data_IF_183150613305
#
_entry.id   IF_183150613305
#
_cell.length_a   1.000
_cell.length_b   1.000
_cell.length_c   1.000
_cell.angle_alpha   90.00
_cell.angle_beta   90.00
_cell.angle_gamma   90.00
#
_symmetry.space_group_name_H-M   'P 1'
#
loop_
_entity.id
_entity.type
_entity.pdbx_description
1 polymer ?
#
# COMPACT_ATOMS: atom_id res chain seq x y z
N UNK A 1 0.92 15.34 -15.06
CA UNK A 1 0.52 14.92 -15.92
C UNK A 1 -0.93 14.01 -14.77
N UNK A 2 -2.38 14.28 -15.30
CA UNK A 2 -3.57 13.75 -14.28
C UNK A 2 -3.71 12.74 -14.48
N UNK A 3 -2.64 11.88 -13.37
CA UNK A 3 -3.32 10.41 -13.06
C UNK A 3 -4.66 9.67 -12.29
N UNK A 4 -5.56 11.10 -12.58
CA UNK A 4 -6.52 10.44 -11.90
C UNK A 4 -8.07 11.31 -12.74
N UNK A 5 -9.00 10.09 -12.98
CA UNK A 5 -10.30 10.73 -13.64
C UNK A 5 -11.04 11.62 -13.08
N UNK A 6 -10.94 12.85 -13.67
CA UNK A 6 -12.06 13.49 -12.86
C UNK A 6 -13.46 13.06 -12.44
N UNK A 7 -14.14 12.12 -13.11
CA UNK A 7 -15.16 11.79 -12.26
C UNK A 7 -14.49 10.68 -11.01
N UNK A 8 -13.91 10.08 -11.00
CA UNK A 8 -13.42 9.62 -9.75
C UNK A 8 -13.24 10.56 -8.62
N UNK A 9 -12.75 11.22 -9.06
CA UNK A 9 -12.35 13.11 -8.59
C UNK A 9 -13.64 13.49 -7.72
N UNK A 10 -14.98 13.19 -8.46
CA UNK A 10 -16.34 13.77 -7.73
C UNK A 10 -16.87 12.61 -7.43
N UNK A 11 -16.60 11.12 -7.69
CA UNK A 11 -17.39 10.36 -6.40
C UNK A 11 -16.52 10.18 -5.56
N UNK A 12 -15.22 10.60 -5.08
CA UNK A 12 -14.15 10.61 -4.02
C UNK A 12 -15.03 11.89 -3.34
N UNK A 13 -14.89 13.00 -3.70
CA UNK A 13 -15.43 13.75 -2.43
C UNK A 13 -16.91 13.82 -2.01
N UNK A 14 -17.66 13.10 -3.26
CA UNK A 14 -18.63 12.74 -2.35
C UNK A 14 -19.04 11.54 -1.44
N UNK A 15 -18.06 10.80 -1.78
CA UNK A 15 -18.09 9.79 -0.25
C UNK A 15 -17.64 10.25 0.81
N UNK A 16 -16.54 11.54 0.68
CA UNK A 16 -16.00 12.34 1.81
C UNK A 16 -16.49 12.61 2.43
N UNK A 17 -17.82 13.48 1.62
CA UNK A 17 -18.50 14.41 2.63
C UNK A 17 -19.47 13.02 2.85
N UNK A 18 -20.21 12.33 2.48
CA UNK A 18 -20.83 11.01 3.44
C UNK A 18 -19.96 10.91 4.40
N UNK A 19 -18.98 10.78 4.54
CA UNK A 19 -17.95 10.05 5.82
C UNK A 19 -18.47 11.08 6.90
N UNK A 20 -17.84 12.60 6.43
CA UNK A 20 -18.01 13.15 7.57
C UNK A 20 -19.39 13.44 8.33
N UNK A 21 -20.56 13.18 7.48
CA UNK A 21 -21.86 13.60 7.45
C UNK A 21 -22.56 12.36 8.76
N UNK A 22 -21.90 11.08 8.04
CA UNK A 22 -22.19 9.74 9.38
C UNK A 22 -21.63 9.80 10.45
N UNK A 23 -20.49 9.89 10.36
CA UNK A 23 -19.51 10.31 11.79
C UNK A 23 -20.21 11.43 12.54
N UNK A 24 -20.58 12.65 12.07
CA UNK A 24 -21.13 13.76 12.73
C UNK A 24 -22.39 13.70 13.65
N UNK A 25 -23.17 12.05 12.50
CA UNK A 25 -24.41 11.92 13.05
C UNK A 25 -24.45 10.37 14.35
N UNK A 26 -23.28 9.54 14.13
CA UNK A 26 -22.96 8.65 15.16
C UNK A 26 -22.77 9.31 16.11
N UNK A 27 -22.21 10.68 16.50
CA UNK A 27 -22.16 11.24 17.56
C UNK A 27 -21.12 12.58 17.52
N UNK A 28 -21.33 13.35 18.34
CA UNK A 28 -20.90 14.80 18.08
C UNK A 28 -18.88 14.79 18.97
N UNK A 29 -19.22 13.91 19.92
CA UNK A 29 -17.71 13.39 20.88
C UNK A 29 -17.06 12.26 19.96
N UNK A 30 -17.50 11.81 19.67
CA UNK A 30 -16.91 10.60 18.75
C UNK A 30 -16.47 11.01 17.28
N UNK A 31 -17.24 12.13 16.46
CA UNK A 31 -16.68 12.87 15.33
C UNK A 31 -15.61 13.62 15.71
N UNK A 32 -15.49 14.36 17.39
CA UNK A 32 -14.29 15.07 17.20
C UNK A 32 -12.98 14.10 17.45
N UNK A 33 -13.28 13.39 18.22
CA UNK A 33 -12.34 12.84 18.58
C UNK A 33 -11.18 12.00 17.36
N UNK A 34 -12.21 11.31 16.23
CA UNK A 34 -11.68 10.96 14.73
C UNK A 34 -11.29 12.03 14.05
N UNK A 35 -11.86 13.16 14.03
CA UNK A 35 -11.57 14.35 12.98
C UNK A 35 -10.24 14.74 14.02
N UNK A 36 -10.04 14.99 14.56
CA UNK A 36 -8.84 15.56 15.64
C UNK A 36 -7.60 14.34 15.23
N UNK A 37 -7.69 12.87 15.08
CA UNK A 37 -7.15 11.77 14.56
C UNK A 37 -6.78 11.73 13.23
N UNK A 38 -7.58 12.16 12.61
CA UNK A 38 -7.53 12.25 10.93
C UNK A 38 -6.53 13.23 10.64
N UNK A 39 -7.06 14.34 10.94
CA UNK A 39 -5.80 15.62 10.87
C UNK A 39 -4.70 15.89 11.46
N UNK A 40 -4.33 14.50 12.23
CA UNK A 40 -2.81 14.89 12.80
C UNK A 40 -2.52 13.75 12.07
N UNK A 41 -2.80 13.02 11.52
CA UNK A 41 -2.56 11.51 10.31
C UNK A 41 -1.90 12.03 9.35
N UNK A 42 -2.64 12.87 8.57
CA UNK A 42 -2.20 14.24 7.61
C UNK A 42 -1.49 14.85 6.88
N UNK A 43 -1.32 15.84 8.27
CA UNK A 43 -0.66 16.87 8.31
C UNK A 43 -1.37 17.57 7.12
N UNK A 44 -0.87 18.87 6.81
CA UNK A 44 -1.12 19.72 6.00
C UNK A 44 -1.89 19.36 4.33
N UNK A 45 -1.83 17.99 4.32
CA UNK A 45 -2.91 17.33 2.96
C UNK A 45 -3.94 17.78 3.04
N UNK A 46 -4.64 18.09 1.90
CA UNK A 46 -6.18 17.95 2.32
C UNK A 46 -7.09 15.93 1.96
N UNK A 47 -7.49 15.67 3.05
CA UNK A 47 -7.99 14.84 3.46
C UNK A 47 -8.32 13.39 1.78
N UNK A 48 -9.13 14.60 0.91
CA UNK A 48 -9.46 13.39 -0.32
C UNK A 48 -8.14 14.09 -1.36
N UNK A 49 -6.61 14.58 -0.87
CA UNK A 49 -5.84 14.62 -1.60
C UNK A 49 -5.01 13.29 -1.38
N UNK A 50 -4.54 12.95 -0.26
CA UNK A 50 -3.88 11.93 0.43
C UNK A 50 -4.05 10.79 -0.57
N UNK A 51 -5.49 10.45 -0.79
CA UNK A 51 -5.86 9.24 -1.80
C UNK A 51 -5.71 9.46 -3.33
N UNK A 52 -5.33 10.71 -3.87
CA UNK A 52 -5.18 11.20 -5.26
C UNK A 52 -3.79 11.12 -5.46
N UNK A 53 -2.93 11.40 -4.21
CA UNK A 53 -1.26 11.42 -4.48
C UNK A 53 -0.99 10.07 -5.57
N UNK A 54 -0.10 10.45 -6.61
CA UNK A 54 0.59 9.37 -7.60
C UNK A 54 1.44 8.39 -6.66
N UNK A 55 1.41 8.71 -5.66
CA UNK A 55 2.86 7.77 -4.61
C UNK A 55 1.79 7.29 -3.78
N UNK A 56 0.33 7.37 -3.63
CA UNK A 56 -0.36 6.75 -2.51
C UNK A 56 -0.70 5.50 -2.92
N UNK A 57 -0.96 4.55 -2.16
CA UNK A 57 -1.37 2.82 -2.56
C UNK A 57 -2.87 3.12 -3.62
N UNK A 58 -3.12 3.12 -4.10
CA UNK A 58 -4.20 2.99 -5.41
C UNK A 58 -5.51 2.35 -4.99
N UNK A 59 -6.11 2.11 -3.81
CA UNK A 59 -7.21 1.72 -3.33
C UNK A 59 -8.38 2.30 -3.83
N UNK A 60 -8.70 3.18 -4.02
CA UNK A 60 -9.55 3.98 -4.94
C UNK A 60 -9.91 3.45 -6.38
N UNK A 61 -8.47 3.23 -6.91
CA UNK A 61 -8.67 3.30 -8.17
C UNK A 61 -8.77 2.03 -9.01
N UNK A 62 -8.82 0.52 -7.66
CA UNK A 62 -9.21 -0.70 -8.71
C UNK A 62 -10.31 -1.12 -8.57
N UNK A 63 -11.25 -0.97 -7.66
CA UNK A 63 -12.50 -1.24 -8.18
C UNK A 63 -13.60 -0.03 -9.30
N UNK A 64 -12.72 1.15 -9.29
CA UNK A 64 -13.23 2.07 -10.53
C UNK A 64 -12.70 1.26 -11.85
N UNK A 65 -11.40 0.71 -12.05
CA UNK A 65 -11.35 -0.02 -13.19
C UNK A 65 -11.27 -1.53 -13.83
N UNK A 66 -12.07 -1.84 -12.76
CA UNK A 66 -12.86 -3.32 -12.60
C UNK A 66 -13.95 -3.26 -13.13
N UNK A 67 -14.54 -1.56 -12.90
CA UNK A 67 -15.90 -1.19 -13.53
C UNK A 67 -16.09 -1.02 -15.12
N UNK A 68 -14.74 -0.19 -14.86
CA UNK A 68 -14.41 0.29 -16.40
C UNK A 68 -14.18 -0.65 -17.68
N UNK A 69 -13.45 -1.80 -16.82
CA UNK A 69 -13.04 -3.46 -17.78
C UNK A 69 -14.20 -3.77 -17.96
N UNK A 70 -15.29 -3.70 -17.29
CA UNK A 70 -16.48 -4.46 -17.41
C UNK A 70 -18.01 -3.58 -17.99
N UNK A 71 -17.72 -1.90 -18.17
CA UNK A 71 -18.54 -1.18 -18.42
C UNK A 71 -17.90 0.07 -18.90
N UNK A 72 -18.36 0.82 -19.89
CA UNK A 72 -18.63 2.16 -20.93
C UNK A 72 -18.32 2.57 -19.70
N UNK A 73 -19.28 3.10 -18.65
CA UNK A 73 -19.58 3.83 -17.48
C UNK A 73 -19.64 3.75 -16.11
N UNK A 74 -18.65 4.05 -15.55
CA UNK A 74 -19.18 3.59 -14.14
C UNK A 74 -20.48 3.87 -13.31
N UNK A 75 -20.47 3.05 -12.63
CA UNK A 75 -22.54 3.61 -11.87
C UNK A 75 -21.50 4.65 -11.01
N UNK A 76 -21.94 5.93 -10.56
CA UNK A 76 -21.35 7.31 -9.96
C UNK A 76 -22.06 6.53 -8.41
N UNK A 77 -23.14 6.58 -8.48
CA UNK A 77 -23.77 6.01 -6.82
C UNK A 77 -23.15 4.83 -6.48
N UNK A 78 -23.09 4.06 -7.03
CA UNK A 78 -22.47 2.88 -6.68
C UNK A 78 -20.91 2.81 -6.25
N UNK A 79 -19.88 2.95 -7.32
CA UNK A 79 -18.80 3.50 -6.92
C UNK A 79 -18.13 4.82 -5.36
N UNK A 80 -19.33 5.54 -5.41
CA UNK A 80 -19.73 6.46 -4.41
C UNK A 80 -19.36 5.95 -2.88
N UNK A 81 -20.65 4.68 -2.96
CA UNK A 81 -20.53 3.89 -1.89
C UNK A 81 -19.20 2.82 -1.51
N UNK A 82 -19.20 2.06 -2.73
CA UNK A 82 -17.31 1.36 -2.64
C UNK A 82 -15.94 2.53 -2.31
N UNK A 83 -15.86 3.85 -2.66
CA UNK A 83 -15.30 4.52 -1.82
C UNK A 83 -15.35 4.70 -0.66
N UNK A 84 -16.76 5.16 0.21
CA UNK A 84 -17.10 5.22 1.13
C UNK A 84 -16.42 4.01 2.38
N UNK A 85 -17.00 2.98 1.66
CA UNK A 85 -16.50 1.77 2.33
C UNK A 85 -15.22 1.53 2.59
N UNK A 86 -14.52 1.53 1.28
CA UNK A 86 -13.01 1.49 1.26
C UNK A 86 -12.38 2.34 2.18
N UNK A 87 -12.66 3.46 2.66
CA UNK A 87 -12.02 4.62 3.53
C UNK A 87 -12.14 4.19 4.45
N UNK A 88 -13.51 3.57 5.38
CA UNK A 88 -13.52 3.18 6.43
C UNK A 88 -13.28 2.06 7.07
N UNK A 89 -12.97 1.08 5.92
CA UNK A 89 -12.12 -0.27 6.09
C UNK A 89 -10.46 0.19 6.66
N UNK A 90 -10.03 1.05 5.71
CA UNK A 90 -8.82 1.57 5.64
C UNK A 90 -8.11 1.92 7.23
N UNK A 91 -9.37 3.10 7.63
CA UNK A 91 -9.04 3.98 8.63
C UNK A 91 -9.33 2.49 9.98
N UNK A 92 -10.09 1.70 9.99
CA UNK A 92 -9.97 0.50 10.74
C UNK A 92 -8.59 -0.29 11.18
N UNK A 93 -8.13 -0.50 9.39
CA UNK A 93 -6.88 -1.39 9.48
C UNK A 93 -5.64 -0.07 10.08
N UNK A 94 -5.55 0.86 9.53
CA UNK A 94 -4.66 2.03 10.02
C UNK A 94 -4.52 2.17 11.43
N UNK A 95 -6.34 2.12 11.98
CA UNK A 95 -6.12 2.38 13.64
C UNK A 95 -5.50 1.42 13.73
N UNK A 96 -5.78 -0.31 13.59
CA UNK A 96 -5.02 -1.62 14.32
C UNK A 96 -3.04 -1.64 14.54
N UNK A 97 -3.01 -1.17 13.07
CA UNK A 97 -1.39 -1.33 12.51
C UNK A 97 -0.99 -0.03 13.68
N UNK A 98 -1.37 1.31 13.77
CA UNK A 98 -0.58 2.30 14.28
C UNK A 98 -0.47 1.54 15.99
N UNK A 99 -1.49 1.30 16.55
CA UNK A 99 -1.47 0.42 17.68
C UNK A 99 -0.14 -1.10 18.24
N UNK A 100 -0.42 -1.75 16.83
CA UNK A 100 0.56 -2.91 16.80
C UNK A 100 1.91 -2.58 16.50
N UNK A 101 2.33 -1.42 16.01
CA UNK A 101 3.24 -0.89 15.23
C UNK A 101 4.16 -0.25 16.25
N UNK A 102 3.51 -0.19 17.74
CA UNK A 102 4.14 0.90 18.97
C UNK A 102 3.70 2.72 18.54
N UNK A 103 3.36 3.02 17.48
CA UNK A 103 3.29 4.17 17.05
C UNK A 103 1.84 5.00 17.88
N UNK A 104 1.52 4.58 18.18
CA UNK A 104 0.13 4.74 19.07
C UNK A 104 0.22 5.96 19.86
N UNK A 105 -0.19 7.06 20.17
CA UNK A 105 -0.41 8.09 21.48
C UNK A 105 -1.65 8.41 21.67
N UNK A 106 -2.58 8.29 20.64
CA UNK A 106 -4.05 8.86 20.69
C UNK A 106 -4.69 7.23 20.34
N UNK A 107 -4.61 6.66 19.34
CA UNK A 107 -5.21 5.74 19.14
C UNK A 107 -6.04 4.77 19.80
N UNK A 108 -4.82 4.54 21.12
CA UNK A 108 -5.62 3.46 22.09
C UNK A 108 -6.95 4.18 23.05
N UNK A 109 -6.87 5.19 22.77
CA UNK A 109 -8.28 6.49 23.73
C UNK A 109 -8.96 6.24 22.35
N UNK A 110 -8.95 6.39 21.77
CA UNK A 110 -10.12 6.39 20.23
C UNK A 110 -10.40 4.73 19.96
N UNK A 111 -9.75 4.00 20.00
CA UNK A 111 -10.15 2.26 19.97
C UNK A 111 -12.07 2.42 20.05
N UNK A 112 -12.74 2.41 20.78
CA UNK A 112 -14.04 2.46 20.59
C UNK A 112 -14.67 2.82 19.17
N UNK A 113 -14.15 3.97 18.49
CA UNK A 113 -14.14 4.20 17.31
C UNK A 113 -13.99 3.25 16.12
N UNK A 114 -13.08 1.50 16.52
CA UNK A 114 -13.17 0.98 15.29
C UNK A 114 -14.81 0.35 15.26
N UNK A 115 -15.62 0.38 16.34
CA UNK A 115 -17.26 0.22 15.98
C UNK A 115 -17.78 0.78 14.92
N UNK A 116 -17.43 1.96 14.50
CA UNK A 116 -17.96 2.74 13.57
C UNK A 116 -17.28 2.36 12.42
N UNK A 117 -15.84 2.61 12.41
CA UNK A 117 -15.26 1.81 11.09
C UNK A 117 -15.86 0.26 10.57
N UNK A 118 -15.81 -0.36 11.25
CA UNK A 118 -16.18 -1.79 10.79
C UNK A 118 -17.62 -1.79 10.34
N UNK A 119 -18.33 -1.19 10.91
CA UNK A 119 -19.64 -0.88 10.68
C UNK A 119 -20.22 -0.21 9.04
N UNK A 120 -19.54 0.66 8.87
CA UNK A 120 -19.95 1.44 8.25
C UNK A 120 -18.85 1.43 6.88
N UNK A 121 -18.07 0.50 7.02
CA UNK A 121 -17.48 -0.65 6.14
C UNK A 121 -18.06 -1.45 5.19
N UNK A 122 -19.34 -1.76 6.11
CA UNK A 122 -20.09 -3.19 5.86
C UNK A 122 -21.66 -2.86 5.34
N UNK A 123 -21.77 -1.78 5.90
CA UNK A 123 -23.15 -0.93 5.57
C UNK A 123 -23.37 -0.81 3.78
N UNK A 124 -22.75 -0.73 3.09
CA UNK A 124 -23.15 -0.21 1.31
C UNK A 124 -23.51 -1.25 1.15
N UNK A 125 -22.88 -2.57 1.58
CA UNK A 125 -22.86 -3.40 0.69
C UNK A 125 -24.85 -4.19 0.89
N UNK A 126 -24.73 -4.24 2.13
CA UNK A 126 -26.45 -4.55 2.61
C UNK A 126 -26.99 -3.91 1.51
N UNK A 127 -27.18 -2.69 0.64
CA UNK A 127 -28.21 -2.28 -0.24
C UNK A 127 -28.07 -3.44 -1.60
N UNK A 128 -27.02 -3.50 -2.00
CA UNK A 128 -26.36 -4.57 -2.74
C UNK A 128 -26.44 -5.91 -3.27
N UNK A 129 -26.28 -6.42 -2.18
CA UNK A 129 -26.03 -8.20 -1.88
C UNK A 129 -27.11 -8.77 -0.73
N UNK A 130 -28.24 -9.18 -1.10
CA UNK A 130 -28.86 -10.04 -0.24
C UNK A 130 -28.16 -10.83 0.82
N UNK A 131 -28.67 -11.55 2.25
CA UNK A 131 -27.78 -12.36 3.26
C UNK A 131 -27.13 -13.02 2.48
N UNK A 132 -28.16 -14.05 1.70
CA UNK A 132 -27.28 -15.07 1.43
C UNK A 132 -26.55 -14.67 -0.21
N UNK A 133 -26.38 -13.81 -0.35
CA UNK A 133 -25.11 -13.95 -1.48
C UNK A 133 -23.78 -14.23 -1.14
N UNK A 134 -23.57 -14.81 -2.36
CA UNK A 134 -22.08 -15.14 -1.94
C UNK A 134 -21.07 -14.65 -1.48
N UNK A 135 -21.13 -12.90 -2.23
CA UNK A 135 -20.82 -12.07 -1.85
C UNK A 135 -19.99 -12.07 -0.35
N UNK A 136 -20.71 -12.25 0.82
CA UNK A 136 -20.52 -12.57 2.08
C UNK A 136 -19.45 -13.35 2.34
N UNK A 137 -19.66 -14.52 1.80
CA UNK A 137 -18.54 -15.56 1.96
C UNK A 137 -17.26 -15.21 1.77
N UNK A 138 -17.16 -14.43 0.68
CA UNK A 138 -15.55 -13.67 0.33
C UNK A 138 -15.60 -12.44 0.99
N UNK A 139 -16.44 -11.97 1.64
CA UNK A 139 -16.07 -10.64 2.55
C UNK A 139 -15.48 -11.01 3.21
N UNK A 140 -16.03 -12.23 3.90
CA UNK A 140 -15.33 -12.59 5.44
C UNK A 140 -14.45 -13.58 5.59
N UNK A 141 -14.21 -13.95 5.05
CA UNK A 141 -12.91 -15.08 4.10
C UNK A 141 -11.60 -13.79 4.21
N UNK A 142 -11.96 -13.18 2.99
CA UNK A 142 -11.00 -12.04 3.04
C UNK A 142 -10.95 -10.95 4.49
N UNK A 143 -11.25 -10.42 4.80
CA UNK A 143 -11.55 -10.18 6.17
C UNK A 143 -11.14 -10.62 6.97
N UNK A 144 -10.95 -11.95 7.19
CA UNK A 144 -10.77 -12.98 8.33
C UNK A 144 -9.46 -12.91 8.19
N UNK A 145 -8.91 -13.69 6.75
CA UNK A 145 -7.35 -13.88 6.61
C UNK A 145 -6.61 -12.73 6.79
N UNK A 146 -7.27 -11.72 6.48
CA UNK A 146 -6.51 -10.24 7.04
C UNK A 146 -5.84 -10.12 9.00
N UNK A 147 -7.27 -10.65 9.54
CA UNK A 147 -6.62 -10.44 10.64
C UNK A 147 -5.78 -11.68 11.13
N UNK A 148 -6.06 -12.56 10.56
CA UNK A 148 -4.95 -13.45 11.14
C UNK A 148 -3.35 -13.32 10.89
N UNK A 149 -2.96 -12.84 9.50
CA UNK A 149 -1.92 -12.80 8.91
C UNK A 149 -1.49 -11.43 9.78
N UNK A 150 -2.74 -10.49 9.94
CA UNK A 150 -1.70 -9.18 10.73
C UNK A 150 -1.30 -9.78 11.99
N UNK A 151 -2.32 -10.94 12.67
CA UNK A 151 -1.97 -11.29 14.33
C UNK A 151 -0.28 -12.71 14.11
N UNK A 152 -0.12 -13.14 12.76
CA UNK A 152 1.17 -13.83 12.81
C UNK A 152 2.23 -12.82 12.67
N UNK A 153 2.52 -11.69 11.44
CA UNK A 153 3.07 -10.99 11.39
C UNK A 153 3.39 -10.45 12.70
N UNK A 154 2.67 -9.62 13.70
CA UNK A 154 3.83 -8.87 14.68
C UNK A 154 4.25 -9.76 15.56
N UNK A 155 4.34 -11.28 15.23
CA UNK A 155 5.72 -12.13 15.76
C UNK A 155 6.71 -12.84 15.09
N UNK A 156 6.60 -12.03 13.83
CA UNK A 156 7.79 -12.73 12.93
C UNK A 156 9.29 -11.91 13.19
N UNK A 157 10.17 -12.57 13.37
CA UNK A 157 11.66 -12.09 13.33
C UNK A 157 12.57 -11.64 12.21
N UNK A 158 12.09 -12.64 11.53
CA UNK A 158 12.88 -12.46 10.11
C UNK A 158 11.95 -12.63 8.81
N UNK A 159 12.00 -11.72 7.79
CA UNK A 159 11.22 -11.92 6.34
C UNK A 159 11.56 -12.37 5.50
N UNK A 160 11.09 -13.53 4.72
CA UNK A 160 11.70 -14.20 3.12
C UNK A 160 10.30 -13.57 2.90
N UNK A 161 10.75 -14.03 1.52
CA UNK A 161 9.89 -13.96 0.08
C UNK A 161 7.88 -14.58 0.23
N UNK A 162 8.36 -15.21 0.90
CA UNK A 162 6.28 -15.77 1.13
C UNK A 162 5.48 -15.33 2.17
N UNK A 163 6.71 -14.81 3.52
CA UNK A 163 6.00 -13.94 4.42
C UNK A 163 6.03 -12.70 3.82
N UNK A 164 6.67 -11.94 3.43
CA UNK A 164 6.52 -10.53 2.37
C UNK A 164 5.24 -10.54 1.69
N UNK A 165 4.92 -11.70 0.74
CA UNK A 165 3.94 -11.70 -0.35
C UNK A 165 2.60 -12.02 0.50
N UNK A 166 2.64 -12.71 2.30
CA UNK A 166 1.61 -13.30 2.78
C UNK A 166 1.12 -11.62 3.44
N UNK A 167 2.06 -10.93 4.13
CA UNK A 167 2.09 -9.60 4.75
C UNK A 167 1.44 -8.27 3.94
N UNK A 168 1.71 -8.85 2.89
CA UNK A 168 1.37 -7.31 1.85
C UNK A 168 0.30 -7.58 1.31
N UNK A 169 -0.24 -8.86 0.90
CA UNK A 169 -1.92 -8.82 0.67
C UNK A 169 -2.41 -9.09 1.57
N UNK A 170 -2.74 -8.78 3.04
CA UNK A 170 -3.37 -8.16 3.94
C UNK A 170 -3.17 -6.98 4.14
N UNK A 171 -2.08 -6.25 3.59
CA UNK A 171 -2.73 -4.70 3.72
C UNK A 171 -3.62 -4.18 2.58
N UNK A 172 -3.64 -5.35 1.67
CA UNK A 172 -4.58 -4.97 0.33
C UNK A 172 -6.39 -5.22 0.53
N UNK A 173 -6.28 -5.94 1.73
CA UNK A 173 -8.41 -6.62 2.25
C UNK A 173 -9.02 -5.67 1.81
N UNK A 174 -8.53 -4.68 2.35
CA UNK A 174 -9.97 -3.15 1.70
C UNK A 174 -10.08 -2.71 0.46
N UNK A 175 -9.21 -3.42 -0.39
CA UNK A 175 -9.01 -3.14 -2.00
C UNK A 175 -10.09 -4.30 -2.70
N UNK A 176 -9.33 -6.25 -2.17
CA UNK A 176 -10.24 -6.80 -2.37
C UNK A 176 -11.31 -6.83 -2.35
N UNK A 177 -11.79 -6.53 -1.14
CA UNK A 177 -13.22 -6.94 -0.95
C UNK A 177 -13.99 -5.76 -2.01
N UNK A 178 -13.73 -4.64 -2.03
CA UNK A 178 -14.41 -3.50 -3.22
C UNK A 178 -14.70 -3.67 -4.73
N UNK A 179 -13.29 -4.87 -4.79
CA UNK A 179 -12.84 -5.37 -6.10
C UNK A 179 -14.31 -6.16 -6.43
N UNK A 180 -13.90 -7.25 -5.30
CA UNK A 180 -14.79 -8.25 -5.43
C UNK A 180 -16.54 -8.21 -5.51
N UNK A 181 -16.84 -6.81 -4.72
CA UNK A 181 -17.93 -6.71 -5.19
C UNK A 181 -18.66 -6.05 -6.43
N UNK A 182 -17.16 -5.50 -7.03
CA UNK A 182 -17.74 -5.08 -8.86
C UNK A 182 -17.52 -6.29 -9.42
N UNK A 183 -16.87 -7.28 -9.11
CA UNK A 183 -17.26 -8.63 -10.05
C UNK A 183 -18.29 -9.42 -9.82
N UNK A 184 -19.22 -9.14 -8.63
CA UNK A 184 -20.63 -9.95 -7.93
C UNK A 184 -21.54 -8.87 -8.93
N UNK A 185 -21.41 -7.80 -8.39
CA UNK A 185 -22.44 -6.97 -9.05
C UNK A 185 -22.57 -7.24 -10.55
N UNK A 186 -22.25 -6.90 -11.29
CA UNK A 186 -22.00 -7.30 -12.92
C UNK A 186 -21.64 -8.92 -13.41
N UNK A 187 -21.89 -10.05 -12.54
CA UNK A 187 -22.07 -11.40 -12.58
C UNK A 187 -20.79 -11.98 -13.03
N UNK A 188 -19.69 -11.35 -13.22
CA UNK A 188 -18.47 -11.58 -13.27
C UNK A 188 -17.91 -12.16 -12.29
N UNK A 189 -17.81 -13.27 -11.09
CA UNK A 189 -16.54 -13.21 -10.39
C UNK A 189 -16.05 -14.78 -11.20
N UNK A 190 -15.64 -14.93 -11.81
CA UNK A 190 -14.57 -15.38 -12.56
C UNK A 190 -13.54 -14.31 -12.37
N UNK A 191 -13.72 -13.04 -12.58
CA UNK A 191 -12.57 -11.80 -13.00
C UNK A 191 -12.15 -11.58 -11.04
N UNK A 192 -12.62 -12.54 -10.04
CA UNK A 192 -12.42 -12.18 -8.68
C UNK A 192 -10.73 -12.32 -8.86
N UNK A 193 -10.20 -13.71 -8.79
CA UNK A 193 -8.88 -13.94 -8.94
C UNK A 193 -7.76 -13.56 -9.49
N UNK A 194 -8.01 -13.01 -10.83
CA UNK A 194 -6.90 -12.17 -11.31
C UNK A 194 -6.90 -11.11 -11.28
N UNK A 195 -7.65 -10.21 -10.63
CA UNK A 195 -7.68 -9.25 -10.07
C UNK A 195 -6.83 -9.00 -9.02
N UNK A 196 -7.37 -10.00 -7.86
CA UNK A 196 -7.00 -10.19 -6.77
C UNK A 196 -5.68 -10.42 -6.49
N UNK A 197 -4.83 -11.10 -7.52
CA UNK A 197 -3.56 -11.42 -7.54
C UNK A 197 -2.90 -9.84 -8.52
N UNK A 198 -3.49 -9.44 -9.37
CA UNK A 198 -3.31 -8.07 -9.80
C UNK A 198 -2.71 -6.90 -8.05
N UNK A 199 -3.92 -6.77 -8.05
CA UNK A 199 -3.55 -6.19 -6.09
C UNK A 199 -2.69 -6.46 -5.23
N UNK A 200 -2.67 -7.72 -5.05
CA UNK A 200 -1.53 -8.51 -4.38
C UNK A 200 -0.11 -8.46 -4.92
N UNK A 201 0.26 -8.38 -6.53
CA UNK A 201 1.63 -8.36 -6.74
C UNK A 201 1.79 -6.36 -6.42
N UNK A 202 0.78 -6.06 -6.79
CA UNK A 202 1.17 -4.62 -6.61
C UNK A 202 0.98 -3.88 -5.45
N UNK A 203 0.59 -4.60 -4.38
CA UNK A 203 1.44 -4.79 -3.03
C UNK A 203 2.61 -5.04 -2.40
N UNK A 204 3.09 -6.33 -3.05
CA UNK A 204 4.19 -5.68 -3.48
C UNK A 204 5.25 -5.16 -3.62
N UNK A 205 5.07 -5.28 -4.71
CA UNK A 205 5.32 -3.59 -5.64
C UNK A 205 5.52 -2.61 -4.72
N UNK A 206 4.97 -1.87 -4.32
CA UNK A 206 4.82 -0.92 -3.24
C UNK A 206 5.21 -0.99 -1.84
N UNK A 207 5.27 -1.74 -1.48
CA UNK A 207 5.70 -2.44 -0.30
C UNK A 207 7.40 -1.79 -0.59
N UNK A 208 7.92 -3.14 -1.11
CA UNK A 208 8.78 -2.88 -1.91
C UNK A 208 9.94 -1.66 -2.22
N UNK A 209 8.71 -0.85 -2.96
CA UNK A 209 9.15 0.18 -3.13
C UNK A 209 9.64 1.10 -1.98
N UNK A 210 8.74 0.81 -1.10
CA UNK A 210 9.35 1.81 0.07
C UNK A 210 10.06 1.23 1.30
N UNK A 211 10.46 -0.42 0.97
CA UNK A 211 11.49 -0.38 2.13
C UNK A 211 12.91 -0.57 1.15
N UNK A 212 13.09 -0.26 -0.19
CA UNK A 212 13.91 0.30 -0.67
C UNK A 212 14.40 1.41 -0.75
N UNK A 213 13.57 2.51 -1.13
CA UNK A 213 13.92 3.91 -0.75
C UNK A 213 14.15 4.94 0.79
N UNK A 214 13.54 3.89 1.50
CA UNK A 214 13.44 4.56 3.15
C UNK A 214 14.34 3.60 3.80
N UNK A 215 15.01 2.34 3.62
CA UNK A 215 15.99 1.54 4.27
C UNK A 215 16.63 1.75 4.90
N UNK A 216 17.43 3.20 4.73
CA UNK A 216 18.06 3.71 5.89
C UNK A 216 17.50 4.29 6.92
N UNK A 217 16.46 4.46 6.61
CA UNK A 217 15.49 5.31 7.75
C UNK A 217 14.65 4.02 8.64
N UNK A 218 14.75 2.61 7.85
CA UNK A 218 14.24 1.83 8.82
C UNK A 218 15.32 1.25 9.22
N UNK A 219 16.97 1.19 9.16
CA UNK A 219 17.83 0.40 9.54
C UNK A 219 18.59 1.38 10.76
N UNK A 220 18.02 2.50 10.82
CA UNK A 220 18.11 3.65 11.49
C UNK A 220 17.16 3.37 12.89
N UNK A 221 15.61 2.82 12.60
CA UNK A 221 14.58 2.67 13.56
C UNK A 221 14.33 1.02 13.73
N UNK A 222 15.73 0.45 13.64
CA UNK A 222 15.90 -1.17 13.65
C UNK A 222 14.74 -1.69 13.23
N UNK A 223 13.73 -1.51 12.34
CA UNK A 223 12.56 -1.70 11.32
C UNK A 223 12.71 -2.71 10.62
N UNK A 224 12.60 -4.24 10.87
CA UNK A 224 12.41 -5.31 10.07
C UNK A 224 11.36 -5.17 8.44
N UNK A 225 12.35 -4.83 7.81
CA UNK A 225 11.77 -5.13 6.32
C UNK A 225 12.39 -5.99 5.50
N UNK A 226 11.45 -6.34 4.25
CA UNK A 226 12.16 -7.53 3.19
C UNK A 226 13.55 -7.34 2.60
N UNK A 227 13.33 -5.84 2.51
CA UNK A 227 14.82 -5.32 1.75
C UNK A 227 15.85 -5.58 2.48
N UNK A 228 15.94 -5.20 4.13
CA UNK A 228 17.02 -5.59 4.82
C UNK A 228 17.17 -6.94 5.49
N UNK A 229 16.16 -7.93 5.56
CA UNK A 229 16.49 -8.98 5.18
C UNK A 229 16.88 -10.13 4.22
N UNK A 230 17.27 -9.45 3.10
CA UNK A 230 17.79 -9.75 1.93
C UNK A 230 18.96 -9.34 2.07
N UNK A 231 19.17 -8.16 2.69
CA UNK A 231 21.02 -7.39 2.89
C UNK A 231 21.40 -8.32 3.97
N UNK A 232 20.57 -8.69 5.01
CA UNK A 232 21.29 -9.58 5.83
C UNK A 232 21.95 -10.89 5.33
N UNK A 233 20.92 -11.51 4.47
CA UNK A 233 21.51 -12.69 4.34
C UNK A 233 22.49 -12.81 2.79
N UNK A 234 22.30 -11.53 1.67
CA UNK A 234 23.17 -11.41 0.88
C UNK A 234 24.84 -10.50 0.95
N UNK A 235 24.92 -9.38 1.93
CA UNK A 235 26.10 -9.23 2.84
C UNK A 235 26.88 -10.38 2.86
N UNK A 236 28.56 -9.74 2.29
CA UNK A 236 29.57 -10.48 2.89
C UNK A 236 29.68 -10.70 4.67
N UNK A 237 30.36 -11.62 5.07
CA UNK A 237 30.16 -11.81 6.32
C UNK A 237 30.53 -10.33 7.37
N UNK A 238 31.47 -9.31 7.04
CA UNK A 238 32.05 -8.52 7.55
C UNK A 238 31.74 -7.14 6.83
N UNK A 239 30.56 -7.33 5.96
CA UNK A 239 30.39 -6.30 5.62
C UNK A 239 28.76 -5.75 6.40
N UNK A 240 29.18 -4.38 6.26
CA UNK A 240 27.88 -3.63 6.51
C UNK A 240 26.34 -3.59 5.71
N UNK A 241 25.65 -3.51 6.27
CA UNK A 241 24.16 -3.41 4.92
C UNK A 241 24.14 -2.43 3.97
N UNK A 242 24.96 -0.99 4.84
CA UNK A 242 25.17 0.12 3.92
C UNK A 242 26.60 -0.42 2.63
N UNK A 243 27.27 -0.63 3.04
CA UNK A 243 28.76 -1.65 2.08
C UNK A 243 28.18 -2.04 0.95
N UNK A 244 26.46 -3.55 1.29
CA UNK A 244 26.14 -4.09 0.97
C UNK A 244 25.26 -3.41 0.04
N UNK A 245 24.26 -2.14 0.33
CA UNK A 245 23.23 -1.51 -0.63
C UNK A 245 24.42 -0.52 -1.69
N UNK A 246 25.13 0.10 -1.44
CA UNK A 246 26.06 0.68 -2.28
C UNK A 246 26.43 -0.24 -3.03
N UNK A 247 27.01 -1.41 -2.70
CA UNK A 247 27.86 -2.61 -3.98
C UNK A 247 26.75 -2.99 -5.21
N UNK A 248 25.64 -3.55 -4.43
CA UNK A 248 24.41 -4.30 -4.98
C UNK A 248 23.26 -4.34 -5.31
N UNK A 249 22.80 -4.18 -3.62
CA UNK A 249 21.30 -4.18 -2.93
C UNK A 249 20.50 -2.63 -3.31
N UNK A 250 20.67 -1.95 -4.06
CA UNK A 250 19.99 -0.93 -4.60
C UNK A 250 20.24 -1.37 -5.80
N UNK A 251 20.71 -1.93 -6.75
CA UNK A 251 20.59 -2.05 -7.84
C UNK A 251 19.76 -3.50 -8.12
N UNK A 252 20.00 -4.49 -7.16
CA UNK A 252 18.95 -5.66 -6.91
C UNK A 252 17.57 -5.44 -6.53
N UNK A 253 17.17 -4.50 -5.65
CA UNK A 253 15.95 -3.94 -5.09
C UNK A 253 15.49 -3.35 -6.64
N UNK A 254 15.78 -2.92 -7.35
CA UNK A 254 15.50 -1.81 -8.53
C UNK A 254 15.31 -3.05 -9.37
N UNK A 255 15.58 -3.92 -9.84
CA UNK A 255 15.89 -5.20 -11.07
C UNK A 255 15.13 -6.21 -10.48
N UNK A 256 14.46 -6.01 -9.00
CA UNK A 256 13.01 -6.40 -8.56
C UNK A 256 11.69 -5.51 -8.64
N UNK A 257 11.74 -4.45 -8.73
CA UNK A 257 10.89 -3.69 -9.20
C UNK A 257 10.27 -3.42 -10.86
N UNK A 258 11.72 -3.59 -11.45
CA UNK A 258 11.03 -3.57 -12.82
C UNK A 258 10.53 -4.74 -12.77
N UNK A 259 10.76 -6.40 -12.33
CA UNK A 259 10.18 -7.36 -12.81
C UNK A 259 8.88 -7.54 -12.33
N UNK A 260 8.76 -7.12 -11.47
CA UNK A 260 7.52 -6.87 -10.63
C UNK A 260 6.20 -5.86 -11.45
N UNK A 261 6.99 -4.77 -11.92
CA UNK A 261 6.49 -4.20 -12.82
C UNK A 261 5.59 -4.67 -14.00
N UNK A 262 6.99 -5.10 -14.86
CA UNK A 262 6.42 -6.29 -16.27
C UNK A 262 5.26 -6.83 -16.03
N UNK A 263 5.11 -7.63 -14.56
CA UNK A 263 4.53 -8.69 -14.43
C UNK A 263 2.74 -7.83 -14.55
N UNK A 264 2.84 -6.81 -13.71
CA UNK A 264 1.73 -6.02 -13.07
C UNK A 264 1.06 -5.10 -14.77
N UNK A 265 1.83 -4.99 -15.49
CA UNK A 265 1.46 -4.35 -16.90
C UNK A 265 1.03 -5.64 -17.89
N UNK A 266 1.32 -6.87 -17.89
CA UNK A 266 0.93 -7.74 -18.72
C UNK A 266 -0.15 -8.63 -17.79
N UNK A 267 -0.34 -8.41 -16.59
CA UNK A 267 -1.84 -8.94 -16.07
C UNK A 267 -2.96 -7.57 -16.29
N UNK A 268 -2.70 -6.33 -16.33
CA UNK A 268 -3.23 -4.99 -16.57
C UNK A 268 -3.54 -5.09 -17.58
N UNK A 269 -2.63 -5.57 -19.06
CA UNK A 269 -3.11 -5.81 -20.71
C UNK A 269 -4.10 -7.07 -20.80
N UNK A 270 -3.79 -8.52 -19.54
CA UNK A 270 -4.93 -9.43 -20.11
C UNK A 270 -6.34 -9.26 -19.66
N UNK A 271 -6.28 -7.99 -18.07
CA UNK A 271 -7.64 -7.77 -17.54
C UNK A 271 -8.11 -6.74 -18.58
N UNK A 272 -7.85 -6.11 -19.64
CA UNK A 272 -8.26 -5.51 -20.67
C UNK A 272 -8.48 -3.96 -19.65
N UNK A 273 -7.48 -3.34 -18.84
CA UNK A 273 -7.67 -2.44 -18.24
C UNK A 273 -6.41 -1.13 -18.63
N UNK A 274 -6.99 -0.55 -19.41
CA UNK A 274 -5.98 0.71 -20.16
C UNK A 274 -5.67 1.37 -19.24
N UNK A 275 -6.32 1.63 -18.15
CA UNK A 275 -6.28 3.00 -17.09
C UNK A 275 -5.16 2.32 -16.25
N UNK A 276 -5.55 1.28 -15.99
CA UNK A 276 -4.16 0.49 -15.03
C UNK A 276 -2.72 0.95 -15.59
N UNK A 277 -2.82 -0.01 -16.61
CA UNK A 277 -1.49 0.23 -17.21
C UNK A 277 -1.04 1.30 -17.29
N UNK A 278 -2.20 2.51 -18.00
CA UNK A 278 -1.38 4.01 -18.02
C UNK A 278 -1.00 4.05 -16.61
N UNK A 279 -1.62 3.55 -15.35
CA UNK A 279 -1.25 4.28 -14.37
C UNK A 279 -0.03 3.39 -13.75
N UNK A 280 0.88 2.29 -14.39
CA UNK A 280 1.87 1.70 -14.13
C UNK A 280 3.30 1.95 -14.68
N UNK A 281 2.77 2.57 -16.38
CA UNK A 281 3.29 3.04 -16.51
C UNK A 281 4.39 4.44 -16.13
N UNK A 282 2.96 5.59 -15.53
CA UNK A 282 3.27 6.65 -15.18
C UNK A 282 4.01 6.28 -13.75
N UNK A 283 3.70 5.35 -13.06
CA UNK A 283 4.57 4.62 -12.02
C UNK A 283 6.13 4.05 -12.18
N UNK A 284 6.41 3.42 -13.36
CA UNK A 284 7.47 3.14 -14.09
C UNK A 284 8.28 4.16 -14.19
N UNK A 285 7.91 5.45 -15.10
CA UNK A 285 8.68 6.42 -15.20
C UNK A 285 9.04 7.60 -13.92
N UNK A 286 7.92 7.17 -12.84
CA UNK A 286 8.41 7.87 -11.62
C UNK A 286 9.74 6.94 -10.95
N UNK A 287 9.86 6.02 -10.91
CA UNK A 287 10.71 5.04 -10.48
C UNK A 287 12.03 5.06 -11.26
N UNK A 288 11.96 5.13 -12.60
CA UNK A 288 13.18 5.71 -13.05
C UNK A 288 13.64 6.94 -12.72
N UNK A 289 13.24 7.85 -12.72
CA UNK A 289 13.27 9.21 -12.51
C UNK A 289 13.86 8.72 -10.70
N UNK A 290 13.62 8.72 -9.87
CA UNK A 290 13.74 8.50 -8.72
C UNK A 290 14.98 7.54 -8.62
N UNK A 291 15.51 6.53 -9.22
CA UNK A 291 16.48 5.88 -9.52
C UNK A 291 17.79 6.76 -9.82
N UNK A 292 17.54 7.50 -11.23
CA UNK A 292 18.50 8.04 -11.46
C UNK A 292 19.57 8.88 -10.68
N UNK A 293 18.23 10.19 -9.81
CA UNK A 293 18.79 10.69 -8.26
C UNK A 293 19.73 9.60 -7.49
N UNK A 294 19.26 8.45 -6.94
CA UNK A 294 19.55 7.67 -6.23
C UNK A 294 21.16 7.28 -6.31
N UNK A 295 21.14 6.57 -7.66
CA UNK A 295 22.20 6.04 -8.16
C UNK A 295 23.27 7.32 -8.44
N UNK A 296 23.17 8.78 -8.46
CA UNK A 296 24.22 9.61 -8.65
C UNK A 296 24.63 9.73 -7.18
N UNK A 297 23.54 9.74 -6.01
CA UNK A 297 24.31 10.06 -4.75
C UNK A 297 25.02 8.44 -4.26
N UNK A 298 24.83 6.83 -4.45
CA UNK A 298 25.37 6.49 -4.33
C UNK A 298 26.40 6.12 -5.07
N UNK A 299 26.71 6.85 -6.37
CA UNK A 299 28.16 6.48 -6.88
C UNK A 299 29.33 7.06 -6.49
N UNK A 300 28.91 8.49 -6.12
CA UNK A 300 29.68 9.56 -5.40
C UNK A 300 30.08 8.71 -4.12
N UNK A 301 29.16 8.34 -2.85
CA UNK A 301 29.67 7.70 -1.75
C UNK A 301 30.19 6.48 -2.13
N UNK A 302 30.44 5.97 -2.84
CA UNK A 302 30.96 4.59 -3.65
C UNK A 302 32.75 5.31 -3.66
N UNK A 303 32.74 5.83 -3.64
CA UNK A 303 34.39 6.88 -4.49
C UNK A 303 34.81 7.27 -3.24
N UNK A 304 33.98 8.16 -2.45
CA UNK A 304 34.61 8.68 -1.31
C UNK A 304 34.54 7.18 -0.74
N UNK A 305 34.51 6.03 -0.44
CA UNK A 305 34.48 5.41 0.47
C UNK A 305 35.80 4.17 -0.30
N UNK A 306 36.41 4.68 -1.37
CA UNK A 306 36.96 3.81 -1.91
C UNK A 306 38.68 4.57 -1.30
N UNK A 307 38.28 5.92 -1.59
CA UNK A 307 39.31 6.73 -1.06
C UNK A 307 39.59 6.36 0.39
N UNK A 308 39.10 6.68 1.12
CA UNK A 308 39.28 6.52 2.53
C UNK A 308 40.05 5.19 2.79
N UNK A 309 39.23 4.17 1.64
CA UNK A 309 40.05 2.63 2.02
C UNK A 309 41.44 3.31 1.90
N UNK A 310 41.83 3.49 0.44
CA UNK A 310 43.32 3.38 -0.03
C UNK A 310 43.69 4.53 1.17
N UNK A 311 43.73 5.32 1.55
CA UNK A 311 44.02 6.10 2.48
C UNK A 311 44.43 5.49 3.82
N UNK A 312 43.75 4.63 4.41
CA UNK A 312 43.65 4.09 5.85
C UNK A 312 44.99 2.73 5.56
N UNK A 313 44.93 2.38 4.27
CA UNK A 313 45.96 1.26 4.15
C UNK A 313 47.32 1.92 3.79
N UNK A 314 47.10 2.98 3.65
CA UNK A 314 48.88 4.09 2.55
C UNK A 314 49.18 4.21 3.82
N UNK A 315 48.44 4.88 5.08
CA UNK A 315 49.31 5.27 6.74
C UNK A 315 49.60 3.72 7.30
N UNK A 316 48.83 2.93 7.02
CA UNK A 316 49.33 1.79 7.98
C UNK A 316 50.62 0.48 7.67
N UNK A 317 50.66 1.12 6.08
CA UNK A 317 52.32 1.03 5.49
C UNK A 317 53.49 1.55 5.58
N UNK A 318 52.67 2.88 6.43
CA UNK A 318 54.45 4.02 6.53
C UNK A 318 54.74 4.08 7.87
N UNK A 319 54.60 2.77 8.34
CA UNK A 319 55.05 3.12 10.06
C UNK A 319 56.23 1.48 10.61
N UNK A 320 56.05 1.08 9.27
CA UNK A 320 57.05 0.11 9.59
C UNK A 320 58.74 0.23 9.19
#
# INVERSE_FOLDING_TARGET
>A
MQVYDPELGRVISAAFTTFHGNLDQAGAFLARQVHDWLEAMRGEIPPEEVYKHPLSYPMLLFPWWVEKALRQAPDFAWQTDLVYSTVNGYYAIRMIDNLMDGHATIELQILPALNFFYTEFQRPYQRYFAHEHPFWDHFTATWYASAEVTIRDARAETIDRDHFVQVTARKTCAVKIPVAAVCYRYERPDLIPPWAQLVDLFGCWHQMYNDLFDWRQDLERETHTYFLSEAERRKKPAESVTDWVIREGFAWGIETLAAWMAQLQAMSDELGSPDALAYLKTREAMLSERQKIVVAGLQSAAQLLTLLRQAAVSSSNGHT
#
